data_IF_678008982257
#
_entry.id   IF_678008982257
#
_cell.length_a   1.000
_cell.length_b   1.000
_cell.length_c   1.000
_cell.angle_alpha   90.00
_cell.angle_beta   90.00
_cell.angle_gamma   90.00
#
_symmetry.space_group_name_H-M   'P 1'
#
loop_
_entity.id
_entity.type
_entity.pdbx_description
1 polymer ?
#
# COMPACT_ATOMS: atom_id res chain seq x y z
N UNK A 1 -88.19 -32.18 34.20
CA UNK A 1 -88.18 -31.25 34.82
C UNK A 1 -87.12 -30.20 35.24
N UNK A 2 -86.92 -28.76 35.18
CA UNK A 2 -86.47 -27.79 34.45
C UNK A 2 -85.19 -27.03 35.65
N UNK A 3 -84.37 -27.09 35.87
CA UNK A 3 -83.13 -26.38 36.26
C UNK A 3 -81.42 -26.15 35.72
N UNK A 4 -81.19 -25.40 35.00
CA UNK A 4 -81.27 -23.43 35.75
C UNK A 4 -80.28 -23.76 36.66
N UNK A 5 -79.29 -22.86 36.04
CA UNK A 5 -78.74 -21.77 36.57
C UNK A 5 -76.99 -21.57 36.00
N UNK A 6 -76.82 -20.81 35.73
CA UNK A 6 -75.54 -19.66 35.78
C UNK A 6 -74.20 -19.82 36.40
N UNK A 7 -73.22 -19.96 35.07
CA UNK A 7 -72.97 -18.95 35.14
C UNK A 7 -71.72 -18.45 35.58
N UNK A 8 -70.28 -18.37 34.69
CA UNK A 8 -69.18 -17.47 34.98
C UNK A 8 -68.58 -17.06 33.70
N UNK A 9 -69.17 -16.37 33.00
CA UNK A 9 -68.19 -15.53 31.90
C UNK A 9 -66.60 -14.66 32.52
N UNK A 10 -65.44 -14.26 32.19
CA UNK A 10 -65.00 -13.15 32.33
C UNK A 10 -63.97 -13.99 33.17
N UNK A 11 -62.30 -14.19 32.51
CA UNK A 11 -61.05 -13.88 32.75
C UNK A 11 -60.24 -14.11 31.78
N UNK A 12 -60.10 -12.87 30.83
CA UNK A 12 -58.42 -12.82 30.59
C UNK A 12 -57.89 -13.64 29.62
N UNK A 13 -57.80 -13.43 28.44
CA UNK A 13 -57.51 -12.47 27.70
C UNK A 13 -56.22 -12.41 28.55
N UNK A 14 -55.13 -12.76 28.10
CA UNK A 14 -53.23 -12.23 28.12
C UNK A 14 -52.48 -13.25 27.91
N UNK A 15 -52.36 -13.83 27.03
CA UNK A 15 -51.42 -14.96 26.39
C UNK A 15 -51.14 -15.01 25.29
N UNK A 16 -51.55 -13.84 24.55
CA UNK A 16 -51.07 -13.75 22.78
C UNK A 16 -50.64 -12.93 22.39
N UNK A 17 -49.91 -12.37 22.58
CA UNK A 17 -48.95 -11.03 22.21
C UNK A 17 -47.79 -11.04 22.63
N UNK A 18 -47.00 -11.92 22.99
CA UNK A 18 -45.41 -11.99 23.49
C UNK A 18 -45.16 -13.23 22.77
N UNK A 19 -45.54 -13.89 21.37
CA UNK A 19 -44.77 -15.08 20.52
C UNK A 19 -45.20 -14.30 19.23
N UNK A 20 -44.77 -13.06 18.87
CA UNK A 20 -44.91 -12.33 17.35
C UNK A 20 -43.93 -11.31 17.39
N UNK A 21 -42.89 -10.85 18.57
CA UNK A 21 -41.57 -10.02 18.41
C UNK A 21 -40.39 -10.36 18.89
N UNK A 22 -39.72 -11.84 18.78
CA UNK A 22 -38.59 -12.18 18.89
C UNK A 22 -38.36 -12.64 17.47
N UNK A 23 -38.52 -11.90 16.47
CA UNK A 23 -38.22 -13.03 14.78
C UNK A 23 -37.94 -11.46 14.27
N UNK A 24 -37.06 -10.70 14.81
CA UNK A 24 -36.43 -9.66 13.68
C UNK A 24 -35.39 -8.47 14.48
N UNK A 25 -34.60 -9.62 14.74
CA UNK A 25 -33.01 -9.05 15.45
C UNK A 25 -32.39 -10.47 14.54
N UNK A 26 -32.13 -10.73 13.15
CA UNK A 26 -30.93 -11.75 12.67
C UNK A 26 -30.91 -11.49 11.43
N UNK A 27 -30.35 -10.23 11.28
CA UNK A 27 -30.15 -10.11 9.73
C UNK A 27 -29.17 -8.36 9.66
N UNK A 28 -27.91 -8.58 9.51
CA UNK A 28 -26.89 -9.60 8.95
C UNK A 28 -25.93 -8.65 9.62
N UNK A 29 -24.87 -9.62 10.64
CA UNK A 29 -23.85 -9.52 10.70
C UNK A 29 -23.29 -9.57 9.27
N UNK A 30 -22.61 -8.92 8.21
CA UNK A 30 -21.71 -8.73 7.03
C UNK A 30 -20.57 -9.76 8.01
N UNK A 31 -20.72 -10.76 7.62
CA UNK A 31 -18.87 -11.34 7.74
C UNK A 31 -17.55 -10.65 7.23
N UNK A 32 -17.21 -9.97 8.15
CA UNK A 32 -16.04 -9.67 7.97
C UNK A 32 -15.21 -10.26 7.44
N UNK A 33 -14.93 -10.57 6.28
CA UNK A 33 -14.36 -11.16 5.40
C UNK A 33 -12.88 -11.00 5.70
N UNK A 34 -12.84 -12.07 6.71
CA UNK A 34 -10.85 -12.33 7.66
C UNK A 34 -10.47 -12.37 5.97
N UNK A 35 -9.75 -11.31 5.40
CA UNK A 35 -8.64 -11.51 4.39
C UNK A 35 -7.73 -12.77 4.66
N UNK A 36 -7.79 -13.78 4.11
CA UNK A 36 -7.24 -14.96 4.10
C UNK A 36 -6.01 -14.29 3.83
N UNK A 37 -5.16 -15.15 4.17
CA UNK A 37 -3.04 -14.86 4.25
C UNK A 37 -3.27 -14.50 2.85
N UNK A 38 -2.64 -13.69 1.87
CA UNK A 38 -2.07 -13.54 0.63
C UNK A 38 -1.90 -14.60 0.50
N UNK A 39 -2.49 -15.13 -0.81
CA UNK A 39 -1.96 -16.62 -1.61
C UNK A 39 -0.41 -15.95 -2.11
N UNK A 40 0.59 -17.19 -2.15
CA UNK A 40 1.63 -16.53 -2.64
C UNK A 40 2.31 -16.71 -3.74
N UNK A 41 0.37 -17.67 -4.69
CA UNK A 41 0.67 -17.51 -6.56
C UNK A 41 0.22 -16.16 -6.77
N UNK A 42 -0.63 -15.13 -6.25
CA UNK A 42 -1.36 -14.70 -6.29
C UNK A 42 -0.43 -12.59 -6.29
N UNK A 43 0.00 -12.73 -5.10
CA UNK A 43 1.08 -11.56 -4.61
C UNK A 43 2.20 -11.76 -4.15
N UNK A 44 3.45 -11.28 -4.35
CA UNK A 44 4.48 -11.10 -3.76
C UNK A 44 5.92 -11.12 -4.67
N UNK A 45 6.94 -10.98 -3.88
CA UNK A 45 8.20 -11.11 -4.43
C UNK A 45 8.52 -12.00 -5.46
N UNK A 46 9.07 -11.70 -6.37
CA UNK A 46 10.10 -13.02 -7.24
C UNK A 46 10.77 -12.99 -8.35
N UNK A 47 11.28 -13.94 -9.40
CA UNK A 47 11.41 -13.96 -10.48
C UNK A 47 10.42 -14.06 -11.12
N UNK A 48 9.51 -13.06 -11.57
CA UNK A 48 8.06 -13.44 -12.54
C UNK A 48 7.84 -12.10 -12.68
N UNK A 49 8.72 -11.17 -13.58
CA UNK A 49 8.21 -10.02 -14.27
C UNK A 49 7.64 -10.66 -15.40
N UNK A 50 6.28 -9.49 -16.18
CA UNK A 50 5.74 -9.58 -16.82
C UNK A 50 6.24 -11.02 -18.24
N UNK A 51 7.11 -10.76 -18.47
CA UNK A 51 7.62 -11.68 -19.60
C UNK A 51 8.03 -13.48 -18.84
N UNK A 52 7.95 -13.44 -17.59
CA UNK A 52 8.20 -14.39 -16.93
C UNK A 52 6.71 -15.25 -16.66
N UNK A 53 5.62 -14.50 -17.45
CA UNK A 53 4.23 -14.93 -17.37
C UNK A 53 4.56 -16.29 -18.12
N UNK A 54 5.02 -16.58 -18.75
CA UNK A 54 5.00 -17.59 -19.88
C UNK A 54 4.85 -17.03 -21.55
N UNK A 55 5.08 -15.51 -21.38
CA UNK A 55 4.89 -14.90 -22.82
C UNK A 55 5.77 -15.31 -24.03
N UNK A 56 4.79 -15.49 -24.91
CA UNK A 56 5.95 -16.53 -26.36
C UNK A 56 6.67 -14.91 -26.40
N UNK A 57 7.61 -15.38 -26.10
CA UNK A 57 9.20 -13.96 -27.27
C UNK A 57 9.26 -13.02 -26.75
N UNK A 58 9.39 -12.98 -25.39
CA UNK A 58 9.59 -11.87 -24.72
C UNK A 58 8.34 -10.67 -24.98
N UNK A 59 8.11 -9.94 -23.14
CA UNK A 59 6.86 -9.50 -23.63
C UNK A 59 7.42 -7.83 -24.46
N UNK A 60 6.51 -7.57 -25.17
CA UNK A 60 6.13 -6.12 -25.76
C UNK A 60 4.95 -5.62 -25.78
N UNK A 61 4.98 -5.10 -24.48
CA UNK A 61 3.50 -4.18 -24.03
C UNK A 61 2.86 -2.92 -25.01
N UNK A 62 1.75 -3.03 -25.89
CA UNK A 62 1.56 -2.66 -26.27
C UNK A 62 0.27 -1.76 -26.14
N UNK A 63 -0.65 -1.85 -25.13
CA UNK A 63 -1.46 -1.09 -24.61
C UNK A 63 -0.92 0.41 -24.28
N UNK A 64 -2.12 1.44 -24.94
CA UNK A 64 -1.82 2.56 -24.35
C UNK A 64 -3.14 2.69 -23.82
N UNK A 65 -3.89 1.81 -22.95
CA UNK A 65 -5.67 1.86 -22.83
C UNK A 65 -5.73 1.38 -21.17
N UNK A 66 -4.61 1.20 -20.70
CA UNK A 66 -4.78 0.48 -19.46
C UNK A 66 -3.70 1.09 -18.67
N UNK A 67 -3.78 1.61 -17.63
CA UNK A 67 -2.17 1.88 -17.18
C UNK A 67 -2.12 2.25 -15.32
N UNK A 68 -0.98 2.00 -14.68
CA UNK A 68 -0.75 2.29 -13.27
C UNK A 68 -0.41 3.98 -13.54
N UNK A 69 -1.53 4.48 -12.92
CA UNK A 69 -1.33 6.13 -13.21
C UNK A 69 -0.93 7.28 -12.26
N UNK A 70 -1.22 6.69 -10.90
CA UNK A 70 -0.32 7.06 -9.41
C UNK A 70 0.30 6.27 -8.69
N UNK A 71 1.55 5.92 -8.18
CA UNK A 71 1.90 5.40 -7.25
C UNK A 71 2.32 6.32 -5.82
N UNK A 72 1.10 6.15 -4.93
CA UNK A 72 1.90 7.05 -3.52
C UNK A 72 2.61 6.35 -2.27
N UNK A 73 3.38 6.48 -1.91
CA UNK A 73 4.36 5.39 -1.25
C UNK A 73 3.76 5.88 0.36
N UNK A 74 3.64 4.64 1.03
CA UNK A 74 3.45 5.01 2.79
C UNK A 74 5.20 4.12 3.07
N UNK A 75 6.11 5.05 3.66
CA UNK A 75 7.56 4.69 3.31
C UNK A 75 7.09 4.08 5.13
N UNK A 76 8.17 2.72 5.54
CA UNK A 76 8.13 1.92 6.91
C UNK A 76 9.77 1.65 6.60
N UNK A 77 10.90 1.84 5.89
CA UNK A 77 11.82 2.20 5.84
C UNK A 77 12.98 2.78 5.02
N UNK A 78 13.42 3.80 5.00
CA UNK A 78 13.61 4.80 4.42
C UNK A 78 14.78 4.59 3.25
N UNK A 79 14.84 5.12 2.05
CA UNK A 79 16.48 5.19 1.39
C UNK A 79 17.33 5.80 2.32
N UNK A 80 18.56 5.11 2.66
CA UNK A 80 19.64 6.03 3.27
C UNK A 80 20.98 6.15 2.17
N UNK A 81 21.14 4.92 1.15
CA UNK A 81 22.03 5.28 0.43
C UNK A 81 21.26 5.09 -1.09
N UNK A 82 21.80 5.39 -2.01
CA UNK A 82 22.05 5.12 -3.12
C UNK A 82 21.93 4.07 -3.72
N UNK A 83 21.54 3.16 -3.86
CA UNK A 83 21.92 1.42 -4.02
C UNK A 83 21.19 0.52 -2.86
N UNK A 84 20.94 0.90 -1.50
CA UNK A 84 20.47 0.71 -0.70
C UNK A 84 19.08 0.27 -1.21
N UNK A 85 18.40 -0.05 0.02
CA UNK A 85 16.72 -0.41 0.18
C UNK A 85 15.89 0.63 0.92
N UNK A 86 14.64 0.60 0.11
CA UNK A 86 13.60 0.65 1.18
C UNK A 86 12.44 0.04 1.31
N UNK A 87 11.86 0.08 2.14
CA UNK A 87 10.46 -0.93 2.31
C UNK A 87 9.26 -0.01 2.50
N UNK A 88 8.24 0.31 1.51
CA UNK A 88 7.20 0.99 0.88
C UNK A 88 5.87 0.10 0.78
N UNK A 89 4.94 0.40 1.52
CA UNK A 89 3.24 0.32 1.46
C UNK A 89 2.79 1.39 0.42
N UNK A 90 2.25 0.84 -1.16
CA UNK A 90 2.14 1.56 -2.10
C UNK A 90 0.36 1.70 -2.08
N UNK A 91 -0.23 2.94 -2.39
CA UNK A 91 -1.63 3.04 -2.91
C UNK A 91 -1.48 3.19 -4.16
N UNK A 92 -2.00 2.37 -5.38
CA UNK A 92 -2.30 2.83 -6.83
C UNK A 92 -3.47 3.20 -6.77
N UNK A 93 -3.44 4.35 -8.26
CA UNK A 93 -4.45 4.80 -9.15
C UNK A 93 -4.17 3.82 -10.62
N UNK A 94 -5.59 3.17 -10.62
CA UNK A 94 -5.52 2.38 -12.00
C UNK A 94 -6.66 3.55 -13.14
N UNK A 95 -6.03 3.69 -14.06
CA UNK A 95 -6.87 4.20 -14.97
C UNK A 95 -6.66 3.13 -16.35
N UNK A 96 -8.43 2.91 -17.03
CA UNK A 96 -8.48 2.76 -18.40
C UNK A 96 -9.34 3.23 -19.35
N UNK A 97 -9.37 2.94 -20.26
CA UNK A 97 -10.43 3.28 -21.51
C UNK A 97 -11.00 2.43 -21.54
N UNK A 98 -10.73 1.18 -21.63
CA UNK A 98 -11.36 0.33 -21.67
C UNK A 98 -12.34 -0.76 -21.29
N UNK A 99 -13.75 -0.93 -22.25
CA UNK A 99 -14.99 -1.56 -21.07
C UNK A 99 -14.70 -2.13 -20.11
N UNK A 100 -14.02 -3.75 -19.98
CA UNK A 100 -13.50 -4.38 -19.32
C UNK A 100 -12.15 -5.15 -19.61
N UNK A 101 -10.96 -5.17 -18.43
CA UNK A 101 -9.93 -5.37 -18.47
C UNK A 101 -9.98 -6.89 -17.36
N UNK A 102 -10.04 -8.07 -18.67
CA UNK A 102 -10.37 -9.42 -17.04
C UNK A 102 -8.95 -9.77 -16.43
N UNK A 103 -9.01 -10.11 -15.04
CA UNK A 103 -8.15 -10.59 -14.52
C UNK A 103 -7.00 -9.51 -14.12
N UNK A 104 -7.17 -8.75 -13.64
CA UNK A 104 -5.86 -7.78 -13.92
C UNK A 104 -4.90 -8.07 -12.88
N UNK A 105 -3.62 -8.05 -13.72
CA UNK A 105 -2.35 -8.36 -12.77
C UNK A 105 -1.85 -7.14 -12.40
N UNK A 106 -0.51 -6.62 -12.16
CA UNK A 106 -0.24 -5.74 -11.68
C UNK A 106 1.32 -6.20 -11.04
N UNK A 107 2.41 -5.46 -12.08
CA UNK A 107 3.58 -6.04 -11.77
C UNK A 107 4.74 -4.43 -11.43
N UNK A 108 5.38 -4.64 -10.31
CA UNK A 108 6.62 -3.29 -10.03
C UNK A 108 7.84 -4.25 -9.93
N UNK A 109 9.05 -3.23 -10.75
CA UNK A 109 9.92 -4.04 -10.36
C UNK A 109 10.83 -3.23 -9.33
N UNK A 110 11.41 -4.03 -7.99
CA UNK A 110 11.62 -4.15 -7.10
C UNK A 110 13.13 -3.68 -6.93
N UNK A 111 14.10 -3.84 -7.95
CA UNK A 111 15.48 -3.77 -7.87
C UNK A 111 15.90 -2.48 -8.89
N UNK A 112 14.99 -2.06 -8.68
CA UNK A 112 15.22 -0.62 -10.36
C UNK A 112 15.72 -0.69 -11.79
N UNK A 113 15.09 -2.12 -11.97
CA UNK A 113 15.32 -2.75 -13.43
C UNK A 113 13.93 -2.48 -13.65
N UNK A 114 13.60 -3.04 -14.52
CA UNK A 114 12.63 -3.32 -15.89
C UNK A 114 11.81 -3.99 -15.86
N UNK A 115 10.37 -3.63 -15.03
CA UNK A 115 9.27 -5.12 -14.87
C UNK A 115 8.21 -5.59 -16.40
N UNK A 116 9.32 -5.58 -17.12
CA UNK A 116 8.45 -6.36 -18.21
C UNK A 116 9.77 -7.37 -18.80
N UNK A 117 10.72 -7.14 -18.79
CA UNK A 117 12.11 -8.04 -18.82
C UNK A 117 12.81 -8.27 -17.83
N UNK A 118 12.83 -7.70 -16.42
CA UNK A 118 13.72 -8.29 -15.49
C UNK A 118 13.63 -9.47 -14.81
N UNK A 119 14.12 -9.72 -13.85
CA UNK A 119 14.16 -10.32 -12.90
C UNK A 119 13.97 -10.22 -11.64
N UNK A 120 13.60 -9.18 -10.91
CA UNK A 120 12.62 -9.00 -9.60
C UNK A 120 11.51 -8.05 -9.65
N UNK A 121 10.44 -8.57 -9.94
CA UNK A 121 9.34 -8.11 -9.65
C UNK A 121 8.47 -8.59 -8.60
N UNK A 122 7.59 -7.20 -8.05
CA UNK A 122 6.54 -7.38 -7.20
C UNK A 122 5.39 -7.76 -8.03
N UNK A 123 4.17 -8.94 -8.01
CA UNK A 123 3.35 -9.32 -8.67
C UNK A 123 1.94 -9.07 -7.35
N UNK A 124 0.95 -8.49 -7.85
CA UNK A 124 -0.22 -9.04 -7.42
C UNK A 124 -1.72 -8.39 -8.58
N UNK A 125 -2.63 -8.75 -7.75
CA UNK A 125 -3.94 -8.97 -8.55
C UNK A 125 -4.89 -8.28 -8.18
N UNK A 126 -5.82 -8.02 -8.70
CA UNK A 126 -7.11 -6.66 -7.88
C UNK A 126 -7.95 -8.04 -6.78
N UNK A 127 -7.44 -7.95 -5.51
CA UNK A 127 -8.10 -8.57 -4.73
C UNK A 127 -8.52 -7.55 -3.09
N UNK A 128 -9.61 -7.91 -2.39
CA UNK A 128 -10.84 -8.90 -2.72
C UNK A 128 -11.61 -8.81 -3.49
N UNK A 129 -12.00 -9.56 -4.64
CA UNK A 129 -13.30 -9.45 -5.41
C UNK A 129 -14.47 -9.32 -5.21
N UNK A 130 -15.49 -9.03 -5.70
CA UNK A 130 -16.97 -8.82 -5.19
C UNK A 130 -17.26 -10.40 -5.37
N UNK A 131 -18.74 -10.04 -5.14
CA UNK A 131 -19.67 -11.29 -5.79
C UNK A 131 -20.11 -11.52 -7.48
N UNK A 132 -19.74 -12.56 -7.75
CA UNK A 132 -19.79 -12.63 -9.37
C UNK A 132 -21.05 -12.12 -9.77
N UNK A 133 -20.91 -10.76 -10.95
CA UNK A 133 -21.82 -9.74 -11.23
C UNK A 133 -22.44 -8.80 -10.52
N UNK A 134 -21.82 -8.89 -9.37
CA UNK A 134 -22.06 -7.70 -8.33
C UNK A 134 -21.06 -6.12 -8.85
N UNK A 135 -21.55 -4.86 -8.44
CA UNK A 135 -20.79 -3.96 -8.97
C UNK A 135 -19.47 -3.68 -8.29
N UNK A 136 -19.11 -4.45 -7.03
CA UNK A 136 -17.57 -3.82 -6.66
C UNK A 136 -17.74 -2.71 -5.98
N UNK A 137 -16.81 -2.41 -5.45
CA UNK A 137 -16.56 -0.38 -5.28
C UNK A 137 -14.69 -0.41 -5.36
N UNK A 138 -14.90 -0.63 -7.03
CA UNK A 138 -13.36 0.07 -7.23
C UNK A 138 -12.72 1.73 -7.03
N UNK A 139 -13.71 2.40 -6.48
CA UNK A 139 -13.52 3.60 -6.29
C UNK A 139 -13.07 3.69 -4.91
N UNK A 140 -13.15 2.67 -4.36
CA UNK A 140 -12.98 2.89 -2.30
C UNK A 140 -11.64 3.37 -2.02
N UNK A 141 -11.79 5.12 -1.41
CA UNK A 141 -10.67 5.59 -1.58
C UNK A 141 -9.17 4.90 -0.49
N UNK A 142 -10.11 3.94 0.20
CA UNK A 142 -9.15 3.37 1.14
C UNK A 142 -8.11 2.22 0.37
N UNK A 143 -8.79 1.68 -1.41
CA UNK A 143 -7.69 0.78 -2.22
C UNK A 143 -8.20 -0.52 -1.76
N UNK A 144 -9.24 -0.59 -0.82
CA UNK A 144 -9.61 -1.95 -0.16
C UNK A 144 -10.63 -3.43 -1.36
N UNK A 145 -10.95 -2.60 -2.24
CA UNK A 145 -11.98 -3.03 -3.29
C UNK A 145 -13.59 -3.41 -2.58
N UNK A 146 -14.43 -3.95 -2.62
CA UNK A 146 -14.09 -5.46 -3.50
C UNK A 146 -13.99 -5.03 -4.89
N UNK A 147 -12.84 -5.25 -5.82
CA UNK A 147 -13.15 -5.03 -6.86
C UNK A 147 -14.13 -5.59 -8.12
N UNK A 148 -14.21 -5.86 -9.20
CA UNK A 148 -15.52 -6.21 -9.71
C UNK A 148 -14.93 -7.49 -9.80
N UNK A 149 -15.78 -7.81 -10.29
CA UNK A 149 -15.89 -10.04 -10.61
C UNK A 149 -16.95 -10.44 -11.67
N UNK A 150 -16.73 -9.96 -13.15
CA UNK A 150 -17.56 -10.12 -14.01
C UNK A 150 -17.45 -11.77 -14.55
N UNK A 151 -16.52 -12.68 -14.06
CA UNK A 151 -16.15 -13.96 -14.71
C UNK A 151 -16.64 -15.39 -13.72
N UNK A 152 -16.04 -15.14 -12.34
CA UNK A 152 -16.49 -15.45 -10.99
C UNK A 152 -15.22 -16.35 -10.26
N UNK A 153 -13.90 -15.75 -10.74
CA UNK A 153 -12.87 -16.42 -10.06
C UNK A 153 -12.66 -15.05 -9.29
N UNK A 154 -11.22 -15.23 -8.87
CA UNK A 154 -10.58 -14.79 -7.81
C UNK A 154 -9.74 -13.32 -7.93
N UNK A 155 -9.56 -12.94 -9.22
CA UNK A 155 -8.74 -12.07 -10.11
C UNK A 155 -9.79 -10.64 -10.17
N UNK A 156 -10.12 -9.33 -9.72
CA UNK A 156 -10.69 -8.55 -10.22
C UNK A 156 -10.61 -7.84 -11.57
N UNK A 157 -11.61 -7.36 -12.00
CA UNK A 157 -11.39 -6.52 -13.46
C UNK A 157 -11.51 -5.23 -13.01
N UNK A 158 -11.51 -4.37 -14.12
CA UNK A 158 -11.02 -3.09 -13.89
C UNK A 158 -11.96 -3.06 -15.40
N UNK A 159 -12.41 -1.73 -15.52
CA UNK A 159 -13.73 -1.20 -16.58
C UNK A 159 -13.45 0.34 -16.56
N UNK A 160 -13.90 1.12 -18.02
CA UNK A 160 -13.65 2.38 -18.08
C UNK A 160 -14.26 3.07 -17.72
N UNK A 161 -13.75 4.31 -16.71
CA UNK A 161 -14.12 5.28 -15.59
C UNK A 161 -14.45 5.04 -14.17
N UNK A 162 -14.38 4.75 -12.87
CA UNK A 162 -13.63 5.65 -12.53
C UNK A 162 -12.00 5.51 -12.70
N UNK A 163 -12.08 3.95 -13.39
CA UNK A 163 -10.49 3.61 -13.27
C UNK A 163 -10.79 2.31 -11.31
N UNK A 164 -9.35 2.34 -11.22
CA UNK A 164 -9.34 1.62 -9.58
C UNK A 164 -8.59 2.59 -8.68
N UNK A 165 -8.96 2.44 -7.38
CA UNK A 165 -7.92 2.82 -6.33
C UNK A 165 -7.83 0.95 -5.76
N UNK A 166 -6.03 1.17 -6.07
CA UNK A 166 -5.60 -0.20 -5.11
C UNK A 166 -4.76 -0.07 -4.25
N UNK A 167 -5.09 -0.86 -2.97
CA UNK A 167 -3.91 -0.55 -1.87
C UNK A 167 -3.15 -2.30 -1.90
N UNK A 168 -1.95 -1.86 -2.26
CA UNK A 168 -1.02 -2.96 -2.40
C UNK A 168 -1.14 -4.15 -0.90
N UNK A 169 -1.03 -5.08 -0.91
CA UNK A 169 -1.59 -5.79 0.75
C UNK A 169 -0.73 -6.30 1.60
N UNK A 170 0.78 -5.88 0.78
CA UNK A 170 2.20 -6.23 1.38
C UNK A 170 2.77 -4.74 1.68
N UNK A 171 3.84 -4.57 2.31
CA UNK A 171 4.81 -3.60 2.01
C UNK A 171 5.63 -4.30 0.98
N UNK A 172 6.31 -3.40 -0.37
CA UNK A 172 7.46 -3.66 -1.21
C UNK A 172 8.79 -3.40 -0.26
N UNK A 173 10.08 -4.32 -0.87
CA UNK A 173 11.51 -3.66 -0.52
C UNK A 173 12.32 -3.07 -2.02
N UNK A 174 12.09 -1.92 -2.05
CA UNK A 174 12.73 -1.74 -3.31
C UNK A 174 14.16 -1.13 -3.21
N UNK A 175 14.61 -1.10 -4.53
CA UNK A 175 16.25 -0.58 -4.34
C UNK A 175 15.70 0.71 -4.56
N UNK A 176 16.81 1.89 -4.36
CA UNK A 176 16.72 3.06 -3.94
C UNK A 176 17.61 3.63 -5.47
N UNK A 177 17.62 3.48 -6.49
CA UNK A 177 17.94 4.25 -7.84
C UNK A 177 17.83 5.41 -7.89
N UNK A 178 19.08 6.64 -7.82
CA UNK A 178 19.08 7.46 -8.13
C UNK A 178 20.34 7.92 -8.85
N UNK A 179 20.09 7.36 -10.73
CA UNK A 179 21.21 7.89 -11.38
C UNK A 179 20.54 9.04 -12.38
N UNK A 180 19.38 9.21 -12.24
CA UNK A 180 18.70 10.70 -13.03
C UNK A 180 18.13 11.91 -12.50
N UNK A 181 18.44 12.86 -12.95
CA UNK A 181 19.23 13.49 -13.71
C UNK A 181 20.95 12.80 -13.71
N UNK A 182 21.84 12.90 -14.21
CA UNK A 182 23.38 12.31 -14.30
C UNK A 182 24.07 13.06 -13.09
N UNK A 183 24.42 11.77 -11.62
CA UNK A 183 24.60 12.61 -10.74
C UNK A 183 23.86 12.46 -9.43
N UNK A 184 22.54 11.95 -9.77
CA UNK A 184 21.44 11.97 -8.66
C UNK A 184 21.20 13.43 -8.44
N UNK A 185 20.20 13.52 -8.26
CA UNK A 185 18.83 14.84 -7.41
C UNK A 185 18.74 14.45 -6.07
N UNK A 186 18.86 13.24 -5.30
CA UNK A 186 18.39 12.74 -4.45
C UNK A 186 17.10 12.28 -4.15
N UNK A 187 16.55 12.06 -4.90
CA UNK A 187 15.49 11.37 -5.23
C UNK A 187 15.32 10.09 -6.07
N UNK A 188 14.48 8.83 -5.34
CA UNK A 188 14.82 7.76 -6.03
C UNK A 188 14.20 8.10 -7.30
N UNK A 189 14.65 7.33 -8.25
CA UNK A 189 14.26 7.37 -9.67
C UNK A 189 13.07 6.71 -10.31
N UNK A 190 11.92 7.09 -10.96
CA UNK A 190 10.96 6.74 -11.73
C UNK A 190 10.84 4.88 -11.44
N UNK A 191 9.99 4.11 -11.06
CA UNK A 191 10.08 2.73 -10.83
C UNK A 191 9.36 2.00 -11.99
N UNK A 192 9.56 1.32 -12.37
CA UNK A 192 9.26 0.71 -13.76
C UNK A 192 7.98 -0.14 -13.10
N UNK A 193 6.70 -0.10 -14.26
CA UNK A 193 5.97 -0.87 -13.45
C UNK A 193 5.14 -1.39 -14.90
N UNK A 194 4.07 -2.41 -14.61
CA UNK A 194 3.55 -3.21 -15.75
C UNK A 194 2.21 -3.56 -15.30
N UNK A 195 1.01 -3.92 -15.96
CA UNK A 195 -0.10 -3.76 -16.02
C UNK A 195 -0.59 -4.92 -17.06
N UNK A 196 -1.42 -6.06 -16.60
CA UNK A 196 -1.58 -7.27 -17.82
C UNK A 196 -2.85 -7.67 -17.40
N UNK A 197 -3.79 -8.01 -18.47
CA UNK A 197 -4.78 -8.84 -17.95
C UNK A 197 -5.14 -9.62 -19.20
N UNK A 198 -6.39 -10.72 -19.64
CA UNK A 198 -6.83 -11.99 -19.86
C UNK A 198 -7.46 -11.29 -21.63
N UNK A 199 -7.44 -12.17 -22.42
CA UNK A 199 -8.02 -11.55 -23.80
C UNK A 199 -9.21 -11.87 -23.67
N UNK A 200 -9.52 -12.84 -23.04
CA UNK A 200 -11.22 -12.88 -22.69
C UNK A 200 -11.48 -13.37 -20.99
N UNK A 201 -12.90 -13.48 -20.81
CA UNK A 201 -13.48 -13.93 -19.68
C UNK A 201 -13.17 -15.29 -19.57
N UNK A 202 -12.99 -15.43 -18.55
CA UNK A 202 -12.52 -16.92 -17.90
C UNK A 202 -11.13 -17.63 -18.59
N UNK A 203 -10.45 -16.80 -19.21
CA UNK A 203 -9.33 -17.53 -19.79
C UNK A 203 -8.19 -17.62 -18.73
N UNK A 204 -8.36 -17.16 -17.85
CA UNK A 204 -7.43 -17.15 -16.21
C UNK A 204 -7.57 -17.63 -15.50
N UNK A 205 -7.95 -18.66 -14.65
CA UNK A 205 -8.19 -18.94 -13.63
C UNK A 205 -7.71 -19.08 -12.14
N UNK A 206 -7.81 -17.32 -11.42
CA UNK A 206 -7.43 -17.27 -10.54
C UNK A 206 -7.65 -18.47 -9.40
N UNK A 207 -7.71 -19.53 -9.16
CA UNK A 207 -8.42 -20.17 -7.82
C UNK A 207 -6.87 -20.97 -7.33
N UNK A 208 -5.89 -20.84 -7.15
CA UNK A 208 -5.10 -21.14 -5.73
C UNK A 208 -4.46 -21.88 -5.67
N UNK A 209 -4.35 -22.63 -7.09
CA UNK A 209 -3.01 -24.02 -7.30
C UNK A 209 -2.55 -24.23 -8.29
N UNK A 210 -2.89 -23.54 -9.18
CA UNK A 210 -2.13 -23.71 -10.75
C UNK A 210 -1.74 -22.57 -11.76
N UNK A 211 -2.77 -21.44 -11.09
CA UNK A 211 -2.92 -19.72 -11.71
C UNK A 211 -1.15 -19.34 -12.60
N UNK A 212 -0.86 -19.89 -13.58
CA UNK A 212 -0.74 -18.74 -14.34
C UNK A 212 -1.15 -17.53 -14.17
N UNK A 213 0.00 -16.74 -14.03
CA UNK A 213 -0.40 -15.33 -13.28
C UNK A 213 -1.49 -14.71 -14.89
N UNK A 214 -1.92 -13.48 -14.35
CA UNK A 214 -2.63 -12.79 -15.61
C UNK A 214 -1.53 -12.84 -17.11
N UNK A 215 -1.24 -13.57 -17.58
CA UNK A 215 -0.59 -13.39 -18.69
C UNK A 215 -1.40 -12.54 -19.73
N UNK A 216 -0.38 -11.83 -20.25
CA UNK A 216 -1.56 -11.07 -21.51
C UNK A 216 -1.31 -12.16 -22.55
N UNK A 217 -2.80 -12.02 -23.41
CA UNK A 217 -2.52 -12.94 -24.64
C UNK A 217 -2.27 -12.82 -25.58
N UNK A 218 -1.91 -11.34 -25.50
CA UNK A 218 -1.09 -11.25 -26.93
C UNK A 218 -0.25 -9.32 -26.48
N UNK A 219 0.74 -8.76 -27.42
CA UNK A 219 1.03 -7.65 -26.98
C UNK A 219 0.05 -6.78 -26.66
N UNK A 220 -0.92 -6.28 -27.18
CA UNK A 220 -2.12 -5.53 -26.92
C UNK A 220 -2.98 -5.76 -25.35
N UNK A 221 -2.66 -7.13 -24.48
CA UNK A 221 -3.32 -7.34 -23.42
C UNK A 221 -2.24 -6.94 -22.46
N UNK A 222 -0.88 -5.63 -22.38
CA UNK A 222 -0.33 -5.05 -21.25
C UNK A 222 0.11 -4.26 -21.56
N UNK A 223 0.54 -3.18 -20.70
CA UNK A 223 0.95 -1.65 -20.88
C UNK A 223 2.06 -1.49 -19.29
N UNK A 224 3.28 -0.88 -20.17
CA UNK A 224 4.51 -1.31 -19.40
C UNK A 224 4.74 0.32 -19.36
N UNK A 225 5.04 1.19 -18.17
CA UNK A 225 6.00 2.47 -18.53
C UNK A 225 6.19 2.99 -16.51
N UNK A 226 7.46 3.47 -16.84
CA UNK A 226 7.96 4.16 -15.43
C UNK A 226 7.23 5.05 -15.03
N UNK A 227 7.26 4.80 -13.17
CA UNK A 227 6.07 6.01 -13.44
C UNK A 227 6.42 6.34 -11.59
N UNK A 228 6.67 8.23 -11.50
CA UNK A 228 7.24 9.04 -10.47
C UNK A 228 6.55 8.79 -9.26
N UNK A 229 7.19 8.58 -8.32
CA UNK A 229 6.30 8.24 -7.08
C UNK A 229 5.60 9.71 -6.38
N UNK A 230 4.63 9.63 -6.11
CA UNK A 230 3.66 10.40 -5.25
C UNK A 230 3.00 10.64 -4.15
N UNK A 231 3.72 10.95 -3.23
CA UNK A 231 4.70 11.68 -3.18
C UNK A 231 6.38 11.21 -3.39
N UNK A 232 7.60 12.46 -3.68
CA UNK A 232 8.60 11.49 -4.12
C UNK A 232 9.25 10.87 -2.96
N UNK A 233 10.27 9.61 -3.18
CA UNK A 233 10.85 8.96 -2.08
C UNK A 233 12.07 10.09 -2.06
N UNK A 234 12.62 10.30 -1.29
CA UNK A 234 14.19 10.95 -0.90
C UNK A 234 14.79 9.97 -0.61
N UNK A 235 16.04 10.34 -1.11
CA UNK A 235 17.08 9.49 -0.79
C UNK A 235 18.08 10.37 0.26
N UNK A 236 17.94 9.95 1.53
CA UNK A 236 18.62 10.74 2.66
C UNK A 236 19.84 10.46 3.09
N UNK A 237 20.55 11.86 2.37
CA UNK A 237 21.70 12.03 2.79
C UNK A 237 22.16 12.95 4.09
N UNK A 238 21.59 12.57 4.59
CA UNK A 238 22.09 13.41 6.46
C UNK A 238 23.09 12.27 7.47
N UNK A 239 23.86 13.22 7.95
CA UNK A 239 24.47 12.84 8.53
C UNK A 239 23.13 13.04 10.11
N UNK A 240 23.12 12.08 10.78
CA UNK A 240 22.35 12.28 12.34
C UNK A 240 23.11 12.81 12.86
N UNK A 241 22.54 14.42 12.57
CA UNK A 241 23.74 15.53 13.81
C UNK A 241 22.18 15.43 14.88
N UNK A 242 22.48 14.10 15.73
CA UNK A 242 21.84 13.62 17.05
C UNK A 242 22.09 13.96 17.81
N UNK A 243 22.74 15.12 18.41
CA UNK A 243 22.97 16.17 19.35
C UNK A 243 22.96 17.72 18.73
N UNK A 244 22.35 18.28 18.47
CA UNK A 244 22.03 19.42 18.37
C UNK A 244 22.11 19.81 20.15
N UNK A 245 23.17 20.49 20.37
CA UNK A 245 23.04 20.62 22.35
C UNK A 245 22.18 21.39 22.71
N UNK A 246 21.86 19.98 23.66
CA UNK A 246 20.70 20.48 24.32
C UNK A 246 21.24 21.82 25.75
N UNK A 247 21.14 22.80 25.51
CA UNK A 247 21.75 23.51 26.46
C UNK A 247 22.79 24.74 26.21
N UNK A 248 22.81 25.71 26.25
CA UNK A 248 23.86 26.70 26.33
C UNK A 248 25.04 26.25 27.12
N UNK A 249 26.02 25.89 26.75
CA UNK A 249 27.43 25.78 27.95
C UNK A 249 27.77 27.06 28.01
N UNK A 250 27.13 27.67 29.03
CA UNK A 250 27.62 29.50 29.67
C UNK A 250 28.88 29.52 29.43
N UNK A 251 29.55 30.55 28.41
CA UNK A 251 30.88 30.54 28.61
C UNK A 251 31.39 30.09 27.33
N UNK A 252 31.04 29.41 26.26
CA UNK A 252 32.23 29.05 25.33
C UNK A 252 31.60 30.37 24.42
N UNK A 253 33.33 30.34 23.60
CA UNK A 253 33.27 31.66 23.23
C UNK A 253 32.63 31.13 21.61
N UNK A 254 32.41 29.86 20.89
CA UNK A 254 31.75 29.56 19.44
C UNK A 254 30.76 30.57 19.05
N UNK A 255 30.88 31.12 17.72
CA UNK A 255 29.43 31.98 17.13
C UNK A 255 28.05 31.48 16.28
N UNK A 256 27.78 29.79 17.34
CA UNK A 256 26.46 29.22 16.71
C UNK A 256 26.13 29.05 17.57
N UNK A 257 25.34 29.92 18.78
CA UNK A 257 23.75 29.94 19.37
C UNK A 257 22.41 29.77 18.52
N UNK A 258 22.41 28.38 18.01
CA UNK A 258 21.58 27.92 17.70
C UNK A 258 19.88 27.49 18.59
N UNK A 259 19.58 27.74 19.52
CA UNK A 259 18.49 27.41 20.37
C UNK A 259 17.57 26.74 19.28
N UNK A 260 17.56 25.12 19.64
CA UNK A 260 16.66 23.89 18.41
C UNK A 260 15.74 23.59 19.50
N UNK A 261 14.61 23.95 19.41
CA UNK A 261 13.63 23.42 20.54
C UNK A 261 13.62 21.93 19.99
N UNK A 262 13.51 20.68 20.18
CA UNK A 262 13.47 19.54 20.14
C UNK A 262 12.54 18.73 20.80
N UNK A 263 11.01 18.06 20.12
CA UNK A 263 10.06 17.76 21.68
C UNK A 263 10.22 16.68 21.93
N UNK A 264 10.12 16.48 23.48
CA UNK A 264 10.65 15.51 24.61
C UNK A 264 9.07 14.48 24.61
N UNK A 265 9.79 13.70 23.74
CA UNK A 265 9.00 12.55 24.31
C UNK A 265 10.05 11.34 25.41
N UNK A 266 9.47 11.51 26.09
CA UNK A 266 10.24 10.38 27.45
C UNK A 266 10.16 8.76 27.22
N UNK A 267 11.75 8.88 26.48
CA UNK A 267 12.31 7.22 26.81
C UNK A 267 12.75 7.09 25.22
N UNK A 268 13.82 7.81 24.44
CA UNK A 268 14.33 7.21 23.10
C UNK A 268 15.08 8.22 21.96
N UNK A 269 16.33 7.92 21.44
CA UNK A 269 17.04 8.38 20.83
C UNK A 269 16.14 9.77 19.73
N UNK A 270 17.30 10.65 19.17
CA UNK A 270 15.94 12.02 18.91
C UNK A 270 16.86 12.52 17.99
N UNK A 271 16.28 12.24 17.06
CA UNK A 271 16.33 12.77 15.62
C UNK A 271 15.46 14.17 15.61
N UNK A 272 15.83 14.85 15.03
CA UNK A 272 15.07 16.20 15.04
C UNK A 272 14.02 16.43 14.26
N UNK A 273 12.64 16.26 14.29
CA UNK A 273 11.67 17.35 13.44
C UNK A 273 11.45 18.55 14.37
N UNK A 274 11.48 19.66 13.36
CA UNK A 274 11.17 20.77 13.56
C UNK A 274 9.53 20.49 13.45
N UNK A 275 9.14 20.27 14.46
CA UNK A 275 7.84 20.76 14.08
C UNK A 275 7.20 21.95 15.19
N UNK A 276 7.74 22.72 14.75
CA UNK A 276 7.70 24.44 15.73
C UNK A 276 6.21 24.75 16.25
N UNK A 277 4.94 24.24 14.82
CA UNK A 277 3.68 24.47 15.31
C UNK A 277 2.79 23.49 16.21
N UNK A 278 3.61 22.28 16.84
CA UNK A 278 2.83 20.82 17.28
C UNK A 278 1.60 20.73 16.49
N UNK A 279 1.61 20.58 15.15
CA UNK A 279 0.35 20.44 14.19
C UNK A 279 0.13 19.01 13.81
N UNK A 280 1.55 17.96 13.76
CA UNK A 280 1.72 16.45 13.21
C UNK A 280 2.43 16.64 12.08
N UNK A 281 2.59 17.93 11.16
CA UNK A 281 3.44 17.92 10.13
C UNK A 281 4.60 18.26 10.06
N UNK A 282 6.01 17.72 9.79
CA UNK A 282 7.12 18.57 10.06
C UNK A 282 7.54 19.78 9.34
N UNK A 283 7.47 20.86 10.05
CA UNK A 283 8.24 22.03 9.60
C UNK A 283 9.29 22.36 8.59
N UNK A 284 9.24 22.77 7.03
CA UNK A 284 10.42 23.19 6.22
C UNK A 284 11.45 23.92 6.46
N UNK A 285 12.93 23.16 6.80
CA UNK A 285 13.87 23.65 7.10
C UNK A 285 14.46 24.38 5.92
N UNK A 286 14.62 25.41 5.55
CA UNK A 286 15.34 25.80 4.09
C UNK A 286 14.90 25.29 3.34
N UNK A 287 13.43 25.34 3.21
CA UNK A 287 12.80 24.60 2.12
C UNK A 287 12.81 23.33 1.93
N UNK A 288 13.33 22.48 3.03
CA UNK A 288 13.58 21.37 2.93
C UNK A 288 12.56 20.26 3.67
N UNK A 289 12.02 19.18 3.40
CA UNK A 289 11.14 18.89 4.88
C UNK A 289 11.73 17.87 5.19
N UNK A 290 11.58 17.62 6.97
CA UNK A 290 12.45 16.86 7.45
C UNK A 290 11.87 15.39 7.86
N UNK A 291 12.16 14.63 7.53
CA UNK A 291 11.66 12.94 7.29
C UNK A 291 11.98 12.39 8.78
N UNK A 292 10.67 11.58 9.39
CA UNK A 292 10.63 10.78 10.40
C UNK A 292 11.26 9.52 9.81
N UNK A 293 12.64 9.03 10.74
CA UNK A 293 13.18 8.09 10.21
C UNK A 293 12.76 6.63 10.73
N UNK A 294 12.07 6.78 11.92
CA UNK A 294 11.74 5.58 13.09
C UNK A 294 12.42 5.95 14.15
N UNK A 295 12.11 4.61 15.14
CA UNK A 295 12.75 4.75 16.29
C UNK A 295 14.13 3.90 16.47
N UNK A 296 14.86 3.16 15.16
CA UNK A 296 15.65 2.44 14.85
C UNK A 296 16.71 2.76 14.49
N UNK A 297 16.89 4.22 13.75
CA UNK A 297 18.36 4.88 12.66
C UNK A 297 19.01 5.63 13.61
N UNK A 298 19.79 4.56 14.52
CA UNK A 298 21.24 5.71 15.15
C UNK A 298 22.08 5.01 13.94
N UNK A 299 22.92 6.11 13.07
CA UNK A 299 24.17 6.32 12.75
C UNK A 299 24.86 7.69 13.20
N UNK A 300 25.07 7.11 14.44
CA UNK A 300 26.76 7.37 15.02
C UNK A 300 27.55 6.63 14.73
N UNK A 301 28.83 7.59 13.85
CA UNK A 301 29.86 6.34 12.82
C UNK A 301 30.97 5.90 13.73
N UNK A 302 30.89 5.84 14.72
CA UNK A 302 31.71 5.44 15.75
C UNK A 302 31.67 3.78 16.62
N UNK A 303 32.10 2.60 16.11
CA UNK A 303 32.15 1.58 16.79
C UNK A 303 31.84 1.55 18.36
N UNK A 304 31.62 1.54 19.08
CA UNK A 304 31.09 1.45 20.46
C UNK A 304 30.12 1.95 21.20
N UNK A 305 29.05 3.40 20.73
CA UNK A 305 28.32 4.23 20.88
C UNK A 305 27.35 3.17 21.45
N UNK A 306 27.06 3.11 22.89
CA UNK A 306 25.76 2.18 23.11
C UNK A 306 24.67 3.07 23.67
N UNK A 307 25.27 4.52 23.97
CA UNK A 307 23.88 5.33 24.42
C UNK A 307 23.65 6.61 23.70
N UNK A 308 24.24 6.19 22.44
CA UNK A 308 23.55 7.18 21.32
C UNK A 308 24.15 8.78 21.32
N UNK A 309 25.34 8.54 22.03
CA UNK A 309 26.25 10.30 22.22
C UNK A 309 27.66 9.34 21.78
N UNK A 310 28.12 10.68 20.78
CA UNK A 310 29.53 11.02 20.44
C UNK A 310 30.46 10.57 21.90
N UNK A 311 30.73 9.95 22.03
CA UNK A 311 32.17 10.47 22.95
C UNK A 311 33.34 11.04 22.65
N UNK A 312 33.29 11.72 23.17
CA UNK A 312 34.22 13.28 23.02
C UNK A 312 35.56 13.14 23.57
N UNK A 313 36.14 11.93 23.28
CA UNK A 313 37.65 11.94 23.61
C UNK A 313 37.86 13.11 24.39
N UNK A 314 38.92 13.10 25.64
CA UNK A 314 39.21 14.06 26.72
C UNK A 314 40.35 14.31 25.57
#
# INVERSE_FOLDING_TARGET
MKMSLRGKKRSLLAASAIMLAVLALSVGATAAFAQGSPNPQQQGPGQFCIDDSGYPSGANCTAGDTRIATLSPSIQSACLTVGGTATVLFDATIETNAQTRWDMGLYVATDGGNAEIGNSCYKTVLQPVAAKDAAGNPTNPAGTGPFKNEDGDTCGEVNSTPGAFFKFLQPLTITCVDNFPAGGDGVVDDISTCVSWGQNANELVCNGVTALMPRPGTTSKCSCEPIAFDPPILIYKGYDFGDLPQGVVAGSNCPTDFNYPTLDANGGPKHAIQDVDNNGIPNLQGGVPAIWLGTNVDHSPAPGETDGQPSFGA
#
